data_IF_487522679085
#
_entry.id   IF_487522679085
#
_cell.length_a   1.000
_cell.length_b   1.000
_cell.length_c   1.000
_cell.angle_alpha   90.00
_cell.angle_beta   90.00
_cell.angle_gamma   90.00
#
_symmetry.space_group_name_H-M   'P 1'
#
loop_
_entity.id
_entity.type
_entity.pdbx_description
1 polymer ?
#
# COMPACT_ATOMS: atom_id res chain seq x y z
N UNK A 1 57.21 -15.50 -64.77
CA UNK A 1 56.07 -14.77 -64.56
C UNK A 1 54.86 -15.45 -63.98
N UNK A 2 54.13 -14.57 -63.04
CA UNK A 2 52.63 -14.11 -62.27
C UNK A 2 52.53 -14.39 -61.20
N UNK A 3 52.61 -13.08 -60.64
CA UNK A 3 52.39 -12.55 -59.17
C UNK A 3 50.49 -13.11 -59.20
N UNK A 4 49.95 -13.43 -57.94
CA UNK A 4 48.41 -13.50 -57.33
C UNK A 4 48.79 -13.40 -55.52
N UNK A 5 48.15 -12.15 -55.28
CA UNK A 5 48.24 -11.41 -53.54
C UNK A 5 47.15 -12.07 -53.05
N UNK A 6 47.61 -12.53 -51.61
CA UNK A 6 46.59 -13.08 -50.28
C UNK A 6 46.27 -11.43 -50.38
N UNK A 7 45.40 -11.40 -49.94
CA UNK A 7 44.70 -10.18 -49.36
C UNK A 7 43.59 -10.56 -48.07
N UNK A 8 44.65 -10.63 -46.79
CA UNK A 8 44.01 -10.34 -45.85
C UNK A 8 43.12 -9.58 -45.37
N UNK A 9 41.68 -9.71 -44.92
CA UNK A 9 40.79 -8.56 -44.69
C UNK A 9 41.10 -8.18 -43.24
N UNK A 10 41.79 -7.15 -43.03
CA UNK A 10 41.70 -6.99 -41.19
C UNK A 10 40.42 -6.10 -41.03
N UNK A 11 39.89 -6.95 -40.05
CA UNK A 11 38.40 -6.05 -39.32
C UNK A 11 39.10 -4.97 -38.18
N UNK A 12 38.17 -4.04 -38.57
CA UNK A 12 38.31 -2.90 -37.65
C UNK A 12 37.32 -2.90 -36.74
N UNK A 13 37.55 -3.07 -35.49
CA UNK A 13 36.70 -3.10 -33.74
C UNK A 13 36.97 -1.69 -33.60
N UNK A 14 35.72 -0.57 -33.65
CA UNK A 14 35.68 0.74 -33.89
C UNK A 14 35.50 0.41 -32.18
N UNK A 15 36.26 0.80 -31.07
CA UNK A 15 36.19 1.34 -29.53
C UNK A 15 35.66 2.46 -29.20
N UNK A 16 34.17 1.96 -29.07
CA UNK A 16 33.45 3.67 -28.70
C UNK A 16 33.14 3.58 -27.09
N UNK A 17 34.67 4.80 -26.82
CA UNK A 17 34.40 5.06 -25.73
C UNK A 17 33.11 6.33 -25.27
N UNK A 18 32.40 5.47 -24.52
CA UNK A 18 31.20 6.13 -24.14
C UNK A 18 31.88 7.12 -22.68
N UNK A 19 31.09 8.56 -23.15
CA UNK A 19 31.57 9.39 -21.81
C UNK A 19 31.17 8.68 -20.34
N UNK A 20 31.27 8.97 -19.48
CA UNK A 20 30.57 8.78 -17.84
C UNK A 20 29.78 10.11 -17.83
N UNK A 21 28.36 9.35 -17.66
CA UNK A 21 26.99 9.53 -17.34
C UNK A 21 26.94 10.35 -15.64
N UNK A 22 27.24 11.88 -15.83
CA UNK A 22 27.25 12.44 -14.34
C UNK A 22 25.75 12.05 -13.85
N UNK A 23 25.35 11.26 -13.03
CA UNK A 23 24.35 11.40 -12.13
C UNK A 23 23.68 11.85 -11.91
N UNK A 24 23.29 13.51 -11.83
CA UNK A 24 22.96 14.29 -11.13
C UNK A 24 22.33 13.26 -9.64
N UNK A 25 22.25 13.79 -8.31
CA UNK A 25 21.84 13.28 -7.29
C UNK A 25 20.52 13.56 -7.38
N UNK A 26 19.45 12.81 -7.77
CA UNK A 26 17.75 12.92 -7.76
C UNK A 26 17.46 14.07 -6.13
N UNK A 27 17.25 14.96 -6.50
CA UNK A 27 16.72 15.59 -5.26
C UNK A 27 15.23 15.08 -5.14
N UNK A 28 15.35 15.42 -3.40
CA UNK A 28 14.22 14.57 -2.63
C UNK A 28 12.70 14.46 -3.27
N UNK A 29 12.72 13.24 -3.72
CA UNK A 29 11.53 12.73 -3.94
C UNK A 29 10.58 12.73 -2.53
N UNK A 30 9.88 13.64 -2.12
CA UNK A 30 8.98 13.90 -0.67
C UNK A 30 8.52 12.63 -0.17
N UNK A 31 9.14 12.10 0.84
CA UNK A 31 8.99 10.51 1.25
C UNK A 31 7.67 10.54 2.43
N UNK A 32 6.29 12.21 1.66
CA UNK A 32 5.45 11.93 2.62
C UNK A 32 4.43 10.66 2.41
N UNK A 33 4.69 10.10 1.28
CA UNK A 33 3.88 8.64 0.89
C UNK A 33 3.89 7.31 1.49
N UNK A 34 5.21 7.81 2.35
CA UNK A 34 5.66 6.36 2.90
C UNK A 34 5.47 6.42 4.32
N UNK A 35 4.32 5.09 4.52
CA UNK A 35 3.55 4.77 5.68
C UNK A 35 4.72 4.86 6.98
N UNK A 36 4.90 5.42 7.94
CA UNK A 36 5.93 4.94 9.18
C UNK A 36 5.01 4.11 10.38
N UNK A 37 5.25 3.04 9.63
CA UNK A 37 4.74 1.39 10.06
C UNK A 37 4.84 1.16 11.75
N UNK A 38 4.54 1.55 12.67
CA UNK A 38 4.53 1.26 14.00
C UNK A 38 4.62 -0.28 14.45
N UNK A 39 3.25 -1.04 14.04
CA UNK A 39 3.13 -2.37 14.23
C UNK A 39 2.00 -3.02 13.23
N UNK A 40 2.85 -4.29 12.59
CA UNK A 40 1.67 -4.95 11.77
C UNK A 40 1.36 -6.41 12.34
N UNK A 41 0.09 -6.65 11.89
CA UNK A 41 -0.43 -7.67 12.38
C UNK A 41 -0.74 -9.03 11.04
N UNK A 42 -1.25 -9.96 11.24
CA UNK A 42 -1.81 -11.12 10.47
C UNK A 42 -3.21 -11.61 10.99
N UNK A 43 -4.10 -11.74 10.34
CA UNK A 43 -5.39 -12.35 10.75
C UNK A 43 -5.79 -14.01 10.64
N UNK A 44 -4.81 -14.42 9.65
CA UNK A 44 -4.64 -15.97 9.71
C UNK A 44 -5.85 -16.25 8.69
N UNK A 45 -6.93 -15.82 8.19
CA UNK A 45 -7.75 -16.14 6.95
C UNK A 45 -6.79 -15.58 5.84
N UNK A 46 -7.02 -16.31 4.79
CA UNK A 46 -6.60 -16.00 3.15
C UNK A 46 -7.85 -15.72 2.41
N UNK A 47 -8.24 -14.47 1.53
CA UNK A 47 -9.43 -13.72 0.94
C UNK A 47 -8.70 -14.05 -0.47
N UNK A 48 -10.14 -14.35 -1.10
CA UNK A 48 -10.00 -14.39 -2.72
C UNK A 48 -8.96 -13.17 -3.10
N UNK A 49 -8.52 -12.73 -3.91
CA UNK A 49 -7.41 -11.73 -4.53
C UNK A 49 -8.02 -10.72 -5.03
N UNK A 50 -9.00 -11.16 -6.06
CA UNK A 50 -10.04 -10.22 -7.34
C UNK A 50 -11.05 -9.56 -5.76
N UNK A 51 -11.33 -10.60 -5.11
CA UNK A 51 -12.51 -9.31 -4.03
C UNK A 51 -11.39 -8.76 -3.25
N UNK A 52 -10.39 -8.75 -2.89
CA UNK A 52 -9.71 -8.08 -1.83
C UNK A 52 -8.95 -7.03 -3.12
N UNK A 53 -8.73 -6.80 -4.45
CA UNK A 53 -8.07 -5.78 -5.60
C UNK A 53 -9.53 -4.85 -5.33
N UNK A 54 -11.34 -5.68 -5.77
CA UNK A 54 -11.98 -4.95 -5.74
C UNK A 54 -12.31 -4.21 -4.20
N UNK A 55 -12.53 -4.91 -3.40
CA UNK A 55 -12.74 -3.77 -1.99
C UNK A 55 -11.34 -2.47 -1.78
N UNK A 56 -10.25 -2.96 -2.60
CA UNK A 56 -9.27 -1.50 -2.33
C UNK A 56 -9.89 -0.63 -3.21
N UNK A 57 -10.06 -1.17 -4.88
CA UNK A 57 -10.22 0.13 -5.82
C UNK A 57 -11.35 0.85 -5.59
N UNK A 58 -12.89 0.10 -4.59
CA UNK A 58 -13.98 0.86 -3.75
C UNK A 58 -13.46 1.82 -3.28
N UNK A 59 -12.36 1.93 -2.20
CA UNK A 59 -11.78 2.67 -0.87
C UNK A 59 -11.15 3.64 -1.85
N UNK A 60 -10.27 3.28 -2.68
CA UNK A 60 -9.82 4.80 -3.42
C UNK A 60 -10.84 5.84 -4.39
N UNK A 61 -12.18 4.60 -5.14
CA UNK A 61 -13.32 5.46 -5.43
C UNK A 61 -13.70 6.50 -4.55
N UNK A 62 -14.01 5.86 -3.15
CA UNK A 62 -14.25 6.79 -1.88
C UNK A 62 -13.07 7.95 -1.55
N UNK A 63 -12.14 7.54 -1.54
CA UNK A 63 -11.38 8.71 -1.12
C UNK A 63 -11.29 9.61 -2.58
N UNK A 64 -11.25 9.26 -3.48
CA UNK A 64 -10.68 10.16 -4.93
C UNK A 64 -12.22 11.07 -5.19
N UNK A 65 -12.86 11.00 -4.50
CA UNK A 65 -14.54 11.76 -4.47
C UNK A 65 -14.53 12.55 -2.82
N UNK A 66 -13.32 12.66 -2.49
CA UNK A 66 -13.31 13.43 -1.71
C UNK A 66 -13.48 13.51 0.18
N UNK A 67 -14.06 12.13 -0.09
CA UNK A 67 -14.47 11.61 1.21
C UNK A 67 -13.37 11.29 2.45
N UNK A 68 -13.58 11.57 3.64
CA UNK A 68 -12.62 11.51 4.57
C UNK A 68 -13.33 11.32 5.36
N UNK A 69 -12.71 10.00 6.50
CA UNK A 69 -13.19 9.34 7.87
C UNK A 69 -13.04 10.35 9.15
N UNK A 70 -13.87 10.45 10.05
CA UNK A 70 -14.01 11.71 10.67
C UNK A 70 -12.93 11.13 12.14
N UNK A 71 -12.60 12.17 12.61
CA UNK A 71 -12.01 12.25 14.21
C UNK A 71 -12.50 10.87 15.01
N UNK A 72 -11.87 9.80 15.62
CA UNK A 72 -11.82 8.95 15.94
C UNK A 72 -12.84 8.07 15.56
N UNK A 73 -13.20 7.54 14.32
CA UNK A 73 -13.91 6.88 13.19
C UNK A 73 -13.28 5.96 12.29
N UNK A 74 -13.73 5.16 11.77
CA UNK A 74 -13.45 4.11 11.17
C UNK A 74 -14.54 4.72 9.82
N UNK A 75 -14.00 3.76 8.55
CA UNK A 75 -14.81 3.62 7.36
C UNK A 75 -14.08 1.98 6.48
N UNK A 76 -15.70 1.44 6.47
CA UNK A 76 -15.36 -0.06 5.40
C UNK A 76 -15.73 0.44 3.83
N UNK A 77 -15.20 -0.42 3.11
CA UNK A 77 -15.25 -0.71 1.80
C UNK A 77 -15.74 -2.06 1.47
N UNK A 78 -16.94 -2.90 1.35
CA UNK A 78 -17.00 -4.02 0.95
C UNK A 78 -16.98 -4.55 -0.68
N UNK A 79 -16.81 -5.84 -0.57
CA UNK A 79 -17.22 -6.47 -1.78
C UNK A 79 -16.67 -8.28 -1.64
N UNK A 80 -17.94 -8.59 -2.25
CA UNK A 80 -17.98 -10.31 -1.66
C UNK A 80 -18.22 -10.27 -0.25
N UNK A 81 -16.48 -11.18 0.17
CA UNK A 81 -16.76 -11.63 1.30
C UNK A 81 -15.20 -10.94 2.12
N UNK A 82 -14.61 -9.43 1.59
CA UNK A 82 -13.75 -9.09 1.76
C UNK A 82 -14.17 -7.61 1.88
N UNK A 83 -13.56 -7.72 3.09
CA UNK A 83 -13.28 -5.66 3.45
C UNK A 83 -12.09 -5.05 3.57
N UNK A 84 -12.20 -4.19 3.11
CA UNK A 84 -10.86 -2.89 3.31
C UNK A 84 -11.46 -2.11 4.15
N UNK A 85 -10.86 -1.82 5.40
CA UNK A 85 -11.02 -0.50 6.30
C UNK A 85 -10.28 0.32 6.75
N UNK A 86 -10.55 1.76 6.81
CA UNK A 86 -9.28 2.31 7.60
C UNK A 86 -10.24 3.17 9.18
N UNK A 87 -9.47 3.03 9.81
CA UNK A 87 -9.34 3.48 11.28
C UNK A 87 -8.65 4.96 11.72
N UNK A 88 -9.69 6.16 11.72
CA UNK A 88 -8.64 6.98 12.08
C UNK A 88 -8.51 7.79 13.48
N UNK A 89 -7.47 7.91 13.98
CA UNK A 89 -7.28 7.42 15.35
C UNK A 89 -7.00 9.40 16.17
N UNK A 90 -7.13 10.29 15.51
CA UNK A 90 -6.71 11.77 15.21
C UNK A 90 -7.91 12.04 15.98
N UNK A 91 -7.27 12.85 17.09
CA UNK A 91 -8.47 13.84 17.95
C UNK A 91 -9.01 14.86 16.85
N UNK A 92 -8.57 15.64 16.00
CA UNK A 92 -8.84 16.92 15.37
C UNK A 92 -8.78 16.74 14.27
N UNK A 93 -8.46 15.85 13.07
CA UNK A 93 -8.37 15.82 11.45
C UNK A 93 -8.50 14.88 11.43
N UNK A 94 -9.78 14.86 10.40
CA UNK A 94 -10.38 13.96 9.29
C UNK A 94 -8.97 13.60 8.96
N UNK A 95 -8.61 12.15 7.63
CA UNK A 95 -7.92 11.84 7.51
C UNK A 95 -9.12 10.72 5.76
N UNK A 96 -7.86 10.41 5.07
CA UNK A 96 -8.10 9.57 3.90
C UNK A 96 -7.51 8.07 3.53
N UNK A 97 -7.94 7.75 2.19
CA UNK A 97 -7.05 6.29 1.69
C UNK A 97 -6.61 6.50 0.81
N UNK A 98 -5.43 7.40 0.41
CA UNK A 98 -5.08 7.57 -0.67
C UNK A 98 -4.25 6.32 -1.31
N UNK A 99 -4.40 6.42 -2.56
CA UNK A 99 -4.34 5.04 -3.34
C UNK A 99 -2.83 4.34 -3.24
N UNK A 100 -1.72 5.68 -2.86
CA UNK A 100 -0.76 5.28 -2.59
C UNK A 100 -0.05 4.22 -1.16
N UNK A 101 -0.84 4.78 -0.44
CA UNK A 101 -0.68 4.31 1.06
C UNK A 101 -1.49 2.71 0.51
N UNK A 102 -2.73 2.67 0.18
CA UNK A 102 -3.35 1.52 0.18
C UNK A 102 -2.33 0.36 -0.25
N UNK A 103 -1.88 0.68 -1.48
CA UNK A 103 -0.99 -0.02 -2.60
C UNK A 103 0.26 -0.52 -1.13
N UNK A 104 0.94 0.23 -0.85
CA UNK A 104 1.52 0.46 0.31
C UNK A 104 1.64 -0.76 1.18
N UNK A 105 0.28 -0.83 1.55
CA UNK A 105 -0.60 -1.29 2.88
C UNK A 105 -0.47 -2.84 2.22
N UNK A 106 -1.08 -3.20 1.25
CA UNK A 106 -1.35 -4.53 0.13
C UNK A 106 0.20 -5.15 0.20
N UNK A 107 1.15 -4.17 -0.12
CA UNK A 107 2.39 -4.47 -0.29
C UNK A 107 3.20 -4.84 1.08
N UNK A 108 3.00 -4.40 2.59
CA UNK A 108 3.93 -4.78 3.32
C UNK A 108 2.81 -6.14 4.29
N UNK A 109 1.56 -5.62 3.91
CA UNK A 109 0.84 -7.33 4.08
C UNK A 109 1.30 -8.42 3.58
N UNK A 110 1.25 -8.20 2.13
CA UNK A 110 1.78 -9.76 1.53
C UNK A 110 3.07 -10.16 1.81
N UNK A 111 3.88 -9.21 2.29
CA UNK A 111 5.80 -9.81 2.26
C UNK A 111 5.70 -10.57 3.80
N UNK A 112 4.92 -9.67 4.82
CA UNK A 112 4.76 -10.15 6.23
C UNK A 112 3.69 -11.29 6.77
N UNK A 113 2.56 -11.42 5.94
CA UNK A 113 1.39 -12.21 5.93
C UNK A 113 1.29 -13.38 4.75
N UNK A 114 1.78 -13.06 3.81
CA UNK A 114 1.74 -13.71 2.41
C UNK A 114 0.65 -13.39 1.79
N UNK A 115 0.46 -13.20 0.42
CA UNK A 115 -0.54 -12.65 -0.83
C UNK A 115 -2.32 -13.05 -0.32
N UNK A 116 -2.49 -12.24 -0.52
CA UNK A 116 -4.49 -11.79 -0.41
C UNK A 116 -4.36 -12.27 1.26
N UNK A 117 -3.52 -12.70 2.80
CA UNK A 117 -3.96 -12.65 3.41
C UNK A 117 -4.61 -11.54 4.37
N UNK A 118 -5.16 -11.71 5.48
CA UNK A 118 -6.05 -11.22 6.23
C UNK A 118 -5.21 -10.58 7.45
N UNK A 119 -5.06 -8.74 7.54
CA UNK A 119 -4.27 -8.29 8.40
C UNK A 119 -4.62 -6.67 8.52
N UNK A 120 -3.21 -6.20 8.92
CA UNK A 120 -3.52 -4.90 9.48
C UNK A 120 -2.01 -4.32 9.22
N UNK A 121 -1.88 -2.88 9.09
CA UNK A 121 -0.90 -2.04 9.26
C UNK A 121 -1.39 -0.76 10.53
N UNK A 122 -0.95 -0.69 11.59
CA UNK A 122 -1.03 0.16 12.29
C UNK A 122 0.60 1.26 12.28
N UNK A 123 0.08 2.46 11.95
CA UNK A 123 1.04 4.00 12.22
C UNK A 123 0.67 4.84 13.50
N UNK A 124 1.24 4.43 14.42
CA UNK A 124 1.30 5.63 15.98
C UNK A 124 1.87 7.27 15.54
N UNK A 125 2.84 7.67 14.26
CA UNK A 125 2.79 9.19 14.16
C UNK A 125 1.75 9.15 13.30
N UNK A 126 0.95 8.43 12.68
CA UNK A 126 -0.12 8.99 11.55
C UNK A 126 -1.20 8.44 12.26
N UNK A 127 -1.54 8.14 13.66
CA UNK A 127 -2.30 7.71 14.49
C UNK A 127 -3.66 7.17 13.45
N UNK A 128 -2.96 6.02 12.59
CA UNK A 128 -4.42 5.00 11.57
C UNK A 128 -3.86 4.05 11.79
N UNK A 129 -4.60 3.90 11.07
CA UNK A 129 -4.69 1.83 10.86
C UNK A 129 -5.60 1.16 9.19
N UNK A 130 -4.76 1.08 9.12
CA UNK A 130 -5.61 -0.05 7.57
C UNK A 130 -5.87 -1.27 7.94
N UNK A 131 -6.59 -2.07 7.45
CA UNK A 131 -7.24 -3.33 7.70
C UNK A 131 -7.61 -4.30 6.53
N UNK A 132 -7.28 -5.51 6.34
CA UNK A 132 -7.97 -6.39 5.17
C UNK A 132 -8.30 -7.18 6.04
N UNK A 133 -9.61 -7.81 6.04
CA UNK A 133 -10.45 -8.93 6.89
C UNK A 133 -11.68 -9.51 6.13
N UNK A 134 -11.75 -10.59 6.67
CA UNK A 134 -13.05 -11.28 5.85
C UNK A 134 -14.69 -10.39 6.15
N UNK A 135 -15.72 -10.44 6.25
CA UNK A 135 -17.05 -9.65 6.06
C UNK A 135 -17.00 -10.35 7.41
N UNK A 136 -16.93 -11.75 7.77
CA UNK A 136 -17.09 -12.63 8.75
C UNK A 136 -16.15 -12.28 9.67
N UNK A 137 -15.43 -11.86 9.54
CA UNK A 137 -14.39 -11.81 11.00
C UNK A 137 -14.85 -10.13 11.49
N UNK A 138 -15.60 -8.80 10.81
CA UNK A 138 -16.03 -7.80 11.22
C UNK A 138 -17.38 -7.85 11.32
N UNK A 139 -18.18 -8.83 10.51
CA UNK A 139 -19.61 -9.11 10.95
C UNK A 139 -20.11 -9.21 12.65
N UNK A 140 -20.92 -8.16 13.10
CA UNK A 140 -21.84 -8.12 14.73
C UNK A 140 -20.30 -7.13 15.50
N UNK A 141 -19.37 -7.37 15.30
CA UNK A 141 -18.75 -6.11 16.08
C UNK A 141 -18.61 -4.55 15.59
N UNK A 142 -18.29 -3.94 17.33
CA UNK A 142 -18.59 -2.69 17.46
C UNK A 142 -17.22 -1.90 16.86
N UNK A 143 -17.15 -1.01 16.72
CA UNK A 143 -16.10 -0.22 15.65
C UNK A 143 -14.63 -0.15 17.03
N UNK A 144 -14.99 0.00 18.42
CA UNK A 144 -13.85 -0.17 19.01
C UNK A 144 -13.39 -1.38 19.28
N UNK A 145 -13.76 -2.13 18.83
CA UNK A 145 -13.21 -4.07 18.27
C UNK A 145 -12.67 -4.38 17.26
N UNK A 146 -12.58 -3.26 16.31
CA UNK A 146 -12.30 -3.69 15.03
C UNK A 146 -10.92 -2.22 14.56
N UNK A 147 -10.80 -1.49 15.65
CA UNK A 147 -9.40 -0.44 15.88
C UNK A 147 -8.67 -0.82 17.39
N UNK A 148 -7.47 0.34 17.05
CA UNK A 148 -6.79 -0.40 18.36
C UNK A 148 -7.75 0.57 19.62
N UNK A 149 -7.27 -0.15 20.49
CA UNK A 149 -8.05 0.29 21.89
C UNK A 149 -8.09 1.34 22.40
N UNK A 150 -7.39 2.55 21.46
CA UNK A 150 -7.57 3.88 22.25
C UNK A 150 -8.18 4.82 20.51
N UNK A 151 -8.28 4.03 19.67
CA UNK A 151 -8.76 4.98 18.23
C UNK A 151 -9.92 5.27 18.34
N UNK A 152 -10.76 4.58 18.85
CA UNK A 152 -12.12 5.03 18.84
C UNK A 152 -12.90 5.32 20.01
N UNK A 153 -13.74 6.22 20.39
CA UNK A 153 -14.61 6.36 21.35
C UNK A 153 -15.36 5.20 21.00
N UNK A 154 -15.23 4.76 22.23
CA UNK A 154 -17.12 4.41 22.38
C UNK A 154 -17.95 5.36 22.55
N UNK A 155 -18.60 5.61 21.28
CA UNK A 155 -19.89 6.10 21.44
C UNK A 155 -20.86 5.92 22.38
N UNK A 156 -20.95 6.76 23.57
CA UNK A 156 -21.59 6.41 24.50
C UNK A 156 -22.57 7.53 24.11
N UNK A 157 -23.50 6.82 23.13
CA UNK A 157 -24.82 7.24 22.83
C UNK A 157 -25.31 6.16 21.83
N UNK A 158 -25.89 5.40 23.01
CA UNK A 158 -27.40 5.46 22.62
C UNK A 158 -28.03 4.37 20.87
#
# INVERSE_FOLDING_TARGET
MKLVAITTIVALIANSASAPVIVKPQSDVKTRHIIPVTDVGCGGDVLDPSDTAEAKKKMIRWDRAGNKVDQKNWHPEYYNGTVWYLCNCKLFWRDGAPEEELNQVEQILSETCGPAHTGWVWSKPWQKAYNVASVKTISGKKPPHLCPRHCMWAHIGD
#
